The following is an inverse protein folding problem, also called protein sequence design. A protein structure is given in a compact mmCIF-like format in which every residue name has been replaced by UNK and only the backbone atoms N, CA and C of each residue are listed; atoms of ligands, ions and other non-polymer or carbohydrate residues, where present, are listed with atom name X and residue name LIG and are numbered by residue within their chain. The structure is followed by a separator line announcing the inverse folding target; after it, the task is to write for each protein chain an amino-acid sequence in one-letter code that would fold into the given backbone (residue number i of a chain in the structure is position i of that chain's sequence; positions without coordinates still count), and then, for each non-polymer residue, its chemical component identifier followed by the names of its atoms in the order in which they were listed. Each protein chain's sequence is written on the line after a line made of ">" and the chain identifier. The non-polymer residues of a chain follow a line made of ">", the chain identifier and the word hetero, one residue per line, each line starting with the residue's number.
data_IF_129710439663
#
_entry.id   IF_129710439663
#
_cell.length_a   1.000
_cell.length_b   1.000
_cell.length_c   1.000
_cell.angle_alpha   90.00
_cell.angle_beta   90.00
_cell.angle_gamma   90.00
#
_symmetry.space_group_name_H-M   'P 1'
#
loop_
_entity.id
_entity.type
_entity.pdbx_description
1 polymer ?
#
# COMPACT_ATOMS: atom_id res chain seq x y z
N UNK A 1 14.49 11.40 6.27
CA UNK A 1 13.64 12.29 5.69
C UNK A 1 14.46 13.68 5.96
N UNK A 2 13.21 14.89 5.20
CA UNK A 2 13.94 16.21 5.69
C UNK A 2 14.01 16.11 6.91
N UNK A 3 15.33 16.54 7.54
CA UNK A 3 15.69 17.12 8.83
C UNK A 3 16.55 15.74 9.76
N UNK A 4 16.62 14.67 8.57
CA UNK A 4 17.92 14.09 9.21
C UNK A 4 16.90 12.67 10.24
N UNK A 5 15.52 12.81 10.24
CA UNK A 5 14.91 12.16 10.88
C UNK A 5 14.67 10.57 10.00
N UNK A 6 15.09 9.27 10.34
CA UNK A 6 14.50 7.73 10.01
C UNK A 6 13.48 7.85 9.54
N UNK A 7 12.56 7.65 8.47
CA UNK A 7 11.38 7.35 8.35
C UNK A 7 11.26 6.31 7.91
N UNK A 8 10.07 5.48 8.24
CA UNK A 8 9.62 4.30 8.14
C UNK A 8 8.68 3.87 7.52
N UNK A 9 8.70 2.88 6.49
CA UNK A 9 7.76 2.60 5.29
C UNK A 9 6.64 1.83 6.04
N UNK A 10 5.40 1.54 6.06
CA UNK A 10 4.97 0.74 6.52
C UNK A 10 4.85 -0.72 5.82
N UNK A 11 4.75 -1.90 6.16
CA UNK A 11 5.26 -3.04 5.49
C UNK A 11 4.51 -4.25 6.15
N UNK A 12 4.11 -5.21 5.45
CA UNK A 12 3.36 -6.90 5.66
C UNK A 12 4.42 -7.61 7.00
N UNK A 13 3.98 -7.92 8.08
CA UNK A 13 4.47 -8.78 8.87
C UNK A 13 5.04 -9.83 8.70
N UNK A 14 5.07 -10.38 7.40
CA UNK A 14 5.83 -11.43 6.51
C UNK A 14 7.26 -10.47 5.93
N UNK A 15 7.40 -9.80 5.82
CA UNK A 15 8.77 -9.07 6.10
C UNK A 15 9.43 -8.53 7.20
N UNK A 16 9.26 -8.55 8.13
CA UNK A 16 9.71 -8.20 9.21
C UNK A 16 10.83 -8.75 9.57
N UNK A 17 11.94 -8.60 10.35
CA UNK A 17 13.04 -8.53 10.49
C UNK A 17 14.76 -8.54 9.33
N UNK A 18 13.83 -8.46 8.21
CA UNK A 18 14.61 -7.92 6.68
C UNK A 18 15.08 -6.94 6.10
N UNK A 19 14.43 -5.81 6.89
CA UNK A 19 14.71 -4.21 6.17
C UNK A 19 14.14 -3.55 7.60
N UNK A 20 15.14 -2.83 8.55
CA UNK A 20 15.15 -2.38 9.86
C UNK A 20 14.05 -0.76 9.30
N UNK A 21 14.26 0.14 8.01
CA UNK A 21 13.01 0.61 7.85
C UNK A 21 11.36 0.39 7.80
N UNK A 22 11.34 -0.83 7.49
CA UNK A 22 9.67 -0.83 7.70
C UNK A 22 8.88 -1.31 8.95
N UNK A 23 8.02 -0.66 8.80
CA UNK A 23 6.97 -1.15 10.46
C UNK A 23 6.23 -1.44 9.85
N UNK A 24 5.80 -2.57 11.06
CA UNK A 24 4.32 -3.82 10.93
C UNK A 24 3.68 -3.35 12.22
N UNK A 25 2.22 -3.36 12.52
CA UNK A 25 1.55 -3.81 13.45
C UNK A 25 2.48 -3.82 14.97
N UNK A 26 2.46 -2.89 15.49
CA UNK A 26 2.64 -3.26 17.04
C UNK A 26 2.06 -4.25 17.79
N UNK A 27 2.72 -5.60 17.76
CA UNK A 27 2.18 -6.83 18.48
C UNK A 27 2.91 -6.67 19.84
N UNK A 28 1.97 -6.33 20.67
CA UNK A 28 2.06 -6.43 22.02
C UNK A 28 0.86 -6.95 23.04
N UNK A 29 0.83 -8.11 23.37
CA UNK A 29 -0.10 -8.19 24.94
C UNK A 29 -0.28 -7.46 25.66
N UNK A 30 0.55 -6.07 25.82
CA UNK A 30 0.02 -4.85 26.59
C UNK A 30 0.72 -3.53 25.90
N UNK A 31 0.03 -3.11 24.55
CA UNK A 31 -0.03 -2.00 23.83
C UNK A 31 -0.33 -0.94 24.48
N UNK A 32 0.73 -0.43 24.77
CA UNK A 32 0.30 1.35 25.61
C UNK A 32 -0.75 2.17 24.55
N UNK A 33 -1.44 3.21 24.79
CA UNK A 33 -2.25 3.71 24.17
C UNK A 33 -1.91 4.08 23.02
N UNK A 34 -0.82 4.68 23.03
CA UNK A 34 -0.16 5.34 21.41
C UNK A 34 0.16 3.76 20.79
N UNK A 35 0.36 3.11 20.96
CA UNK A 35 0.59 2.11 19.60
C UNK A 35 -0.82 1.25 19.18
N UNK A 36 -1.66 1.35 20.45
CA UNK A 36 -2.63 1.24 20.07
C UNK A 36 -3.44 1.98 19.01
N UNK A 37 -3.36 3.31 18.99
CA UNK A 37 -4.00 4.33 18.28
C UNK A 37 -3.67 4.23 16.50
N UNK A 38 -2.14 4.24 16.60
CA UNK A 38 -1.22 3.83 15.54
C UNK A 38 -1.84 2.78 15.08
N UNK A 39 -1.88 1.39 15.68
CA UNK A 39 -2.30 0.20 14.96
C UNK A 39 -3.81 0.32 14.18
N UNK A 40 -4.91 1.65 15.41
CA UNK A 40 -5.98 1.48 14.38
C UNK A 40 -5.77 2.60 13.27
N UNK A 41 -4.97 3.54 12.98
CA UNK A 41 -4.85 4.40 12.09
C UNK A 41 -4.71 3.04 10.81
N UNK A 42 -3.92 2.64 11.05
CA UNK A 42 -3.19 1.61 9.99
C UNK A 42 -3.67 0.61 9.42
N UNK A 43 -4.82 0.12 10.16
CA UNK A 43 -5.81 -0.67 9.56
C UNK A 43 -6.80 -0.23 8.80
N UNK A 44 -7.21 1.43 9.18
CA UNK A 44 -7.85 2.15 8.02
C UNK A 44 -7.40 2.27 6.60
N UNK A 45 -5.76 2.62 6.86
CA UNK A 45 -5.31 2.65 5.63
C UNK A 45 -4.66 1.08 5.03
N UNK A 46 -4.62 0.62 5.77
CA UNK A 46 -4.37 -0.79 5.17
C UNK A 46 -5.89 -1.59 4.18
N UNK A 47 -6.82 -0.97 5.05
CA UNK A 47 -8.23 -1.45 4.31
C UNK A 47 -8.65 -0.62 3.03
N UNK A 48 -8.13 0.28 3.10
CA UNK A 48 -9.05 1.37 1.94
C UNK A 48 -7.75 1.22 0.73
N UNK A 49 -6.39 0.81 1.14
CA UNK A 49 -5.58 -0.03 0.00
C UNK A 49 -5.72 -1.09 -0.66
N UNK A 50 -6.40 -2.24 0.32
CA UNK A 50 -6.54 -3.59 -0.02
C UNK A 50 -8.26 -3.77 -1.04
N UNK A 51 -8.58 -2.78 -0.60
CA UNK A 51 -9.82 -2.19 -1.56
C UNK A 51 -9.97 -1.89 -2.34
N UNK A 52 -8.83 -0.27 -2.64
CA UNK A 52 -8.67 0.68 -4.01
C UNK A 52 -7.92 -0.56 -5.17
N UNK A 53 -6.50 -1.57 -4.58
CA UNK A 53 -6.11 -2.53 -5.08
C UNK A 53 -7.29 -3.33 -5.75
N UNK A 54 -8.22 -4.24 -4.85
CA UNK A 54 -9.13 -5.27 -5.41
C UNK A 54 -9.54 -4.05 -6.74
N UNK A 55 -10.39 -3.06 -6.47
CA UNK A 55 -10.63 -2.72 -7.55
C UNK A 55 -10.09 -2.63 -8.78
N UNK A 56 -9.07 -2.03 -8.89
CA UNK A 56 -8.39 -1.43 -10.08
C UNK A 56 -7.53 -2.83 -10.41
N UNK A 57 -7.11 -3.80 -10.00
CA UNK A 57 -6.74 -5.09 -10.63
C UNK A 57 -8.29 -5.89 -11.43
N UNK A 58 -9.55 -5.32 -10.76
CA UNK A 58 -10.40 -6.04 -11.50
C UNK A 58 -11.08 -5.24 -12.87
N UNK A 59 -11.01 -3.46 -12.85
CA UNK A 59 -11.05 -3.16 -13.83
C UNK A 59 -10.31 -2.81 -14.94
N UNK A 60 -8.81 -3.38 -14.38
CA UNK A 60 -7.68 -3.04 -15.11
C UNK A 60 -6.35 -3.87 -15.22
N UNK A 61 -7.43 -5.43 -16.19
CA UNK A 61 -6.23 -6.40 -16.04
C UNK A 61 -5.42 -6.37 -16.73
N UNK A 62 -4.20 -5.42 -17.07
CA UNK A 62 -2.90 -5.08 -17.51
C UNK A 62 -2.31 -5.55 -15.68
N UNK A 63 -2.68 -4.94 -14.97
CA UNK A 63 -2.16 -4.87 -13.57
C UNK A 63 -2.03 -6.62 -13.25
N UNK A 64 -2.67 -7.62 -14.20
CA UNK A 64 -1.94 -9.03 -13.74
C UNK A 64 -0.86 -9.69 -14.00
N UNK A 65 -0.03 -9.39 -13.05
CA UNK A 65 1.55 -9.71 -13.16
C UNK A 65 1.64 -10.75 -13.58
N UNK A 66 1.38 -11.60 -12.83
CA UNK A 66 1.99 -13.05 -13.16
C UNK A 66 1.78 -13.53 -14.76
N UNK A 67 0.69 -13.04 -15.58
CA UNK A 67 0.80 -13.67 -17.09
C UNK A 67 1.13 -12.76 -18.01
N UNK A 68 1.47 -11.51 -17.65
CA UNK A 68 1.65 -10.50 -18.68
C UNK A 68 3.15 -9.17 -18.41
N UNK A 69 3.59 -9.49 -17.58
CA UNK A 69 4.51 -8.71 -17.08
C UNK A 69 5.87 -9.04 -16.97
N UNK A 70 7.17 -8.45 -17.87
CA UNK A 70 8.34 -8.65 -17.53
C UNK A 70 8.90 -7.81 -17.28
N UNK A 71 9.62 -8.02 -15.57
CA UNK A 71 10.58 -6.83 -15.60
C UNK A 71 11.18 -5.99 -16.24
N UNK A 72 11.24 -5.13 -16.19
CA UNK A 72 12.43 -4.04 -16.74
C UNK A 72 12.30 -3.77 -17.87
N UNK A 73 10.75 -4.63 -19.14
CA UNK A 73 10.79 -4.06 -20.02
C UNK A 73 9.21 -4.07 -20.07
N UNK A 74 8.25 -4.26 -19.57
CA UNK A 74 7.20 -3.68 -19.52
C UNK A 74 7.09 -2.52 -18.70
N UNK A 75 5.98 -1.34 -19.05
CA UNK A 75 6.56 0.00 -18.00
C UNK A 75 5.50 -0.27 -16.75
N UNK A 76 5.47 -1.06 -15.81
CA UNK A 76 4.25 -1.40 -15.08
C UNK A 76 4.06 -0.62 -13.88
N UNK A 77 5.25 0.49 -13.71
CA UNK A 77 4.76 1.76 -12.99
C UNK A 77 4.21 2.63 -13.31
N UNK A 78 3.79 2.57 -14.63
CA UNK A 78 2.94 3.48 -15.19
C UNK A 78 1.36 2.84 -15.38
N UNK A 79 1.53 1.71 -15.68
CA UNK A 79 0.20 1.20 -15.45
C UNK A 79 -0.42 1.20 -14.15
N UNK A 80 0.23 0.70 -13.19
CA UNK A 80 -0.28 1.02 -11.85
C UNK A 80 -0.77 2.23 -11.15
N UNK A 81 -0.09 3.34 -11.96
CA UNK A 81 -0.14 4.93 -11.93
C UNK A 81 -1.42 5.16 -12.10
N UNK A 82 -1.83 4.51 -13.99
CA UNK A 82 -2.69 5.20 -14.71
C UNK A 82 -3.93 4.87 -13.77
N UNK A 83 -3.68 3.06 -13.15
CA UNK A 83 -4.85 2.56 -13.09
C UNK A 83 -5.77 2.82 -11.63
N UNK A 84 -4.59 3.17 -10.78
CA UNK A 84 -5.22 3.94 -9.96
C UNK A 84 -5.60 5.38 -9.48
N UNK A 85 -4.94 6.04 -10.44
CA UNK A 85 -5.62 7.91 -10.89
C UNK A 85 -6.91 7.68 -11.58
N UNK A 86 -6.56 6.59 -12.92
CA UNK A 86 -8.16 7.06 -13.24
C UNK A 86 -9.52 6.76 -12.87
N UNK A 87 -9.66 5.75 -11.95
CA UNK A 87 -10.59 5.50 -11.18
C UNK A 87 -11.07 6.44 -9.92
N UNK A 88 -10.49 7.09 -9.60
CA UNK A 88 -10.12 8.09 -8.67
C UNK A 88 -10.53 9.40 -8.84
N UNK A 89 -10.38 9.62 -10.41
CA UNK A 89 -10.47 10.51 -11.33
C UNK A 89 -12.20 10.76 -11.39
N UNK A 90 -12.64 9.18 -12.15
CA UNK A 90 -13.53 8.59 -12.58
C UNK A 90 -15.01 9.31 -11.20
N UNK A 91 -14.25 8.68 -10.37
CA UNK A 91 -15.04 8.65 -8.85
C UNK A 91 -15.61 10.07 -8.45
N UNK A 92 -14.30 10.99 -8.75
CA UNK A 92 -14.62 12.72 -8.41
C UNK A 92 -15.45 13.16 -9.89
N UNK A 93 -15.78 12.54 -10.41
CA UNK A 93 -16.59 13.33 -11.51
C UNK A 93 -17.83 13.21 -12.00
N UNK A 94 -17.96 11.68 -11.27
CA UNK A 94 -19.57 10.90 -11.47
C UNK A 94 -20.05 10.12 -10.14
N UNK A 95 -19.75 9.97 -8.86
CA UNK A 95 -20.02 10.16 -8.17
C UNK A 95 -19.97 11.23 -6.71
#
# INVERSE_FOLDING_TARGET
>A
GPNGKILFVYSDPGYSGKFPHLQYPFKSAFSVPEQHTCNLEMIWHWICVEWEWGKAKTEFAILDWWQMHKVLLSPIALYFCCSILLPNAHTCLYE
#
